data_IF_807157302004
#
_entry.id   IF_807157302004
#
_cell.length_a   1.000
_cell.length_b   1.000
_cell.length_c   1.000
_cell.angle_alpha   90.00
_cell.angle_beta   90.00
_cell.angle_gamma   90.00
#
_symmetry.space_group_name_H-M   'P 1'
#
loop_
_entity.id
_entity.type
_entity.pdbx_description
1 polymer ?
#
# COMPACT_ATOMS: atom_id res chain seq x y z
N UNK A 1 -3.68 -14.87 15.98
CA UNK A 1 -3.17 -14.46 17.62
C UNK A 1 -2.76 -15.48 18.64
N UNK A 2 -3.76 -16.62 18.79
CA UNK A 2 -3.44 -17.84 19.56
C UNK A 2 -1.57 -18.28 19.10
N UNK A 3 -1.68 -18.47 17.85
CA UNK A 3 -0.63 -19.12 17.04
C UNK A 3 0.96 -17.98 17.23
N UNK A 4 0.68 -17.03 16.96
CA UNK A 4 1.97 -15.87 16.40
C UNK A 4 1.05 -13.98 17.09
N UNK A 5 2.39 -14.38 17.29
CA UNK A 5 2.29 -12.65 18.57
C UNK A 5 1.97 -11.37 18.11
N UNK A 6 2.62 -11.54 16.53
CA UNK A 6 2.83 -10.43 16.10
C UNK A 6 1.72 -9.97 14.97
N UNK A 7 1.16 -8.69 15.19
CA UNK A 7 -0.39 -7.92 14.23
C UNK A 7 0.87 -6.92 13.57
N UNK A 8 -0.10 -6.66 12.41
CA UNK A 8 -0.12 -5.29 11.72
C UNK A 8 -1.43 -4.71 11.66
N UNK A 9 -1.62 -3.19 11.37
CA UNK A 9 -2.60 -2.29 10.95
C UNK A 9 -3.50 -3.13 9.72
N UNK A 10 -4.89 -3.32 10.02
CA UNK A 10 -5.56 -3.28 9.23
C UNK A 10 -6.18 -2.37 8.22
N UNK A 11 -7.38 -2.38 7.33
CA UNK A 11 -8.28 -1.10 6.91
C UNK A 11 -7.02 -0.86 5.36
N UNK A 12 -6.43 -1.52 5.02
CA UNK A 12 -5.46 -1.71 3.74
C UNK A 12 -4.09 -0.89 3.99
N UNK A 13 -3.65 -0.90 5.18
CA UNK A 13 -2.12 0.04 5.87
C UNK A 13 -1.30 -1.17 5.27
N UNK A 14 -1.26 -2.30 5.48
CA UNK A 14 -0.42 -3.00 5.35
C UNK A 14 0.49 -3.07 3.75
N UNK A 15 -1.13 -3.34 2.95
CA UNK A 15 -0.51 -3.01 1.51
C UNK A 15 -0.39 -1.40 1.34
N UNK A 16 -0.63 -0.72 1.53
CA UNK A 16 -0.11 0.51 1.47
C UNK A 16 1.42 0.77 1.81
N UNK A 17 1.85 0.09 2.34
CA UNK A 17 3.14 0.35 3.27
C UNK A 17 4.01 -0.73 2.85
N UNK A 18 3.89 -1.99 1.88
CA UNK A 18 4.08 -2.58 1.06
C UNK A 18 4.44 -2.10 -0.29
N UNK A 19 3.11 -1.63 -0.53
CA UNK A 19 3.26 -1.13 -2.10
C UNK A 19 4.48 -0.05 -2.12
N UNK A 20 4.89 0.79 -1.19
CA UNK A 20 5.76 2.08 -0.67
C UNK A 20 6.84 1.25 -0.69
N UNK A 21 7.44 0.15 0.19
CA UNK A 21 8.55 -0.69 -0.08
C UNK A 21 8.97 -1.11 -1.63
N UNK A 22 7.97 -1.55 -1.89
CA UNK A 22 8.11 -2.53 -3.33
C UNK A 22 7.73 -1.42 -4.50
N UNK A 23 7.75 -0.41 -4.34
CA UNK A 23 7.76 0.99 -5.15
C UNK A 23 9.63 1.86 -4.91
N UNK A 24 10.04 1.46 -3.61
CA UNK A 24 11.24 2.24 -3.39
C UNK A 24 11.92 0.99 -4.17
N UNK A 25 12.05 -0.25 -3.97
CA UNK A 25 12.82 -1.28 -4.07
C UNK A 25 12.83 -1.03 -5.88
N UNK A 26 11.36 -1.31 -6.58
CA UNK A 26 12.15 -1.34 -7.61
C UNK A 26 12.59 -0.45 -8.45
N UNK A 27 12.96 0.74 -7.53
CA UNK A 27 13.65 2.23 -8.41
C UNK A 27 15.35 1.46 -8.08
N UNK A 28 15.99 0.22 -7.50
CA UNK A 28 17.39 0.03 -7.27
C UNK A 28 17.38 -1.05 -8.35
N UNK A 29 16.33 -1.44 -9.00
CA UNK A 29 16.52 -2.69 -9.97
C UNK A 29 16.66 -1.88 -11.41
N UNK A 30 17.68 -2.03 -12.57
CA UNK A 30 17.36 -2.40 -13.42
C UNK A 30 16.81 -3.06 -14.39
N UNK A 31 16.11 -2.09 -15.72
CA UNK A 31 15.82 -3.13 -16.29
C UNK A 31 14.71 -3.13 -16.40
N UNK A 32 13.80 -4.66 -17.12
CA UNK A 32 12.83 -4.62 -17.01
C UNK A 32 12.03 -5.39 -16.13
N UNK A 33 12.42 -5.81 -15.15
CA UNK A 33 12.23 -6.30 -13.75
C UNK A 33 11.58 -4.99 -13.06
N UNK A 34 12.24 -4.08 -13.08
CA UNK A 34 11.79 -2.38 -12.12
C UNK A 34 10.33 -2.44 -12.62
N UNK A 35 9.40 -2.74 -14.05
CA UNK A 35 8.20 -2.10 -14.42
C UNK A 35 7.73 -3.70 -13.64
N UNK A 36 8.05 -4.38 -13.51
CA UNK A 36 7.32 -5.76 -12.76
C UNK A 36 6.87 -5.43 -11.54
N UNK A 37 7.75 -5.52 -10.67
CA UNK A 37 8.06 -5.15 -9.19
C UNK A 37 7.08 -3.71 -9.04
N UNK A 38 7.24 -2.52 -9.43
CA UNK A 38 6.64 -1.17 -9.74
C UNK A 38 5.17 -1.93 -10.39
N UNK A 39 4.74 -2.41 -11.16
CA UNK A 39 3.12 -3.32 -11.21
C UNK A 39 2.76 -4.32 -10.19
N UNK A 40 3.42 -4.53 -9.44
CA UNK A 40 2.74 -5.74 -8.44
C UNK A 40 2.71 -4.06 -7.77
N UNK A 41 3.59 -3.22 -6.79
CA UNK A 41 3.16 -2.93 -5.24
C UNK A 41 2.02 -2.17 -5.75
N UNK A 42 2.21 -1.60 -7.16
CA UNK A 42 0.63 -0.58 -7.42
C UNK A 42 -0.82 -1.44 -7.53
N UNK A 43 -0.42 -2.95 -7.72
CA UNK A 43 -1.67 -3.88 -7.38
C UNK A 43 -2.29 -4.24 -5.93
N UNK A 44 -1.09 -4.29 -5.10
CA UNK A 44 -1.51 -4.23 -3.85
C UNK A 44 -2.46 -2.79 -3.14
N UNK A 45 -2.17 -2.15 -3.36
CA UNK A 45 -3.38 -0.64 -3.27
C UNK A 45 -4.92 -1.32 -4.08
N UNK A 46 -5.25 -2.20 -4.74
CA UNK A 46 -6.65 -2.72 -4.81
C UNK A 46 -7.11 -2.91 -3.79
N UNK A 47 -6.73 -3.38 -2.56
CA UNK A 47 -7.34 -3.78 -1.50
C UNK A 47 -7.93 -2.47 -0.59
N UNK A 48 -7.51 -1.18 -0.24
CA UNK A 48 -7.81 -0.02 0.17
C UNK A 48 -8.20 0.61 -0.89
N UNK A 49 -8.26 0.65 -2.20
CA UNK A 49 -9.41 1.40 -3.11
C UNK A 49 -10.66 0.46 -3.02
N UNK A 50 -10.53 -1.03 -2.89
CA UNK A 50 -12.19 -1.31 -2.72
C UNK A 50 -12.54 -1.21 -1.86
N UNK A 51 -12.00 -1.11 -0.14
CA UNK A 51 -12.27 -0.46 0.92
C UNK A 51 -13.03 1.02 0.52
N UNK A 52 -12.26 2.16 0.21
CA UNK A 52 -12.68 3.01 -0.25
C UNK A 52 -14.66 3.29 -1.24
N UNK A 53 -14.35 2.42 -2.21
CA UNK A 53 -15.42 2.19 -2.89
C UNK A 53 -16.44 1.76 -2.24
N UNK A 54 -16.23 0.62 -1.79
CA UNK A 54 -17.76 -0.19 -0.87
C UNK A 54 -17.75 0.99 0.30
N UNK A 55 -17.14 2.04 0.69
CA UNK A 55 -17.84 3.03 1.74
C UNK A 55 -18.30 4.12 1.52
N UNK A 56 -18.05 4.01 -0.07
CA UNK A 56 -18.74 5.26 -1.09
C UNK A 56 -17.99 6.59 -0.84
N UNK A 57 -17.02 6.29 -0.50
CA UNK A 57 -15.94 7.56 -0.63
C UNK A 57 -15.06 7.66 -2.05
N UNK A 58 -14.28 8.67 -2.20
CA UNK A 58 -13.69 8.72 -3.34
C UNK A 58 -12.44 8.48 -3.28
N UNK A 59 -11.76 6.61 -3.75
CA UNK A 59 -11.41 6.10 -3.56
C UNK A 59 -10.16 6.96 -4.18
N UNK A 60 -9.70 7.68 -5.09
CA UNK A 60 -8.54 7.98 -5.78
C UNK A 60 -8.22 9.58 -4.96
N UNK A 61 -9.32 10.21 -4.10
CA UNK A 61 -8.28 11.25 -3.11
C UNK A 61 -7.57 10.11 -1.87
N UNK A 62 -8.60 9.77 -1.00
CA UNK A 62 -7.88 9.00 -0.38
C UNK A 62 -6.88 7.97 -0.27
N UNK A 63 -6.55 7.25 -1.38
CA UNK A 63 -5.11 6.37 -1.64
C UNK A 63 -4.08 7.34 -1.81
N UNK A 64 -4.11 8.92 -2.81
CA UNK A 64 -3.40 9.68 -2.59
C UNK A 64 -2.82 10.31 -1.17
N UNK A 65 -3.60 10.74 -0.31
CA UNK A 65 -3.78 11.10 0.85
C UNK A 65 -3.07 9.56 1.94
N UNK A 66 -3.09 8.87 1.65
CA UNK A 66 -2.24 7.67 2.30
C UNK A 66 -1.24 7.24 1.78
N UNK A 67 -0.70 7.31 0.49
CA UNK A 67 0.72 7.63 -0.43
C UNK A 67 1.44 8.51 0.47
N UNK A 68 0.89 9.52 0.70
CA UNK A 68 1.49 10.63 1.13
C UNK A 68 1.71 10.55 2.96
N UNK A 69 0.91 10.00 3.23
CA UNK A 69 1.50 9.61 4.61
C UNK A 69 2.45 8.57 5.09
N UNK A 70 2.46 7.71 4.15
CA UNK A 70 3.26 6.38 3.86
C UNK A 70 4.50 6.93 3.23
N UNK A 71 4.66 7.49 2.77
CA UNK A 71 5.66 8.74 1.94
C UNK A 71 6.69 9.22 3.12
N UNK A 72 5.54 9.98 4.47
CA UNK A 72 6.33 10.82 5.23
C UNK A 72 6.20 9.72 6.61
N UNK A 73 6.27 8.43 6.42
CA UNK A 73 7.06 7.25 7.64
C UNK A 73 5.89 6.84 8.28
N UNK A 74 4.39 7.16 7.87
CA UNK A 74 2.88 6.59 8.75
C UNK A 74 2.71 5.66 7.86
N UNK A 75 3.37 4.74 8.74
CA UNK A 75 3.47 2.93 8.75
C UNK A 75 2.09 1.95 8.37
N UNK A 76 1.04 3.01 9.61
CA UNK A 76 0.19 2.35 9.88
C UNK A 76 -1.17 3.04 9.69
N UNK A 77 -1.44 3.61 8.23
CA UNK A 77 -2.30 4.83 7.96
C UNK A 77 -3.24 4.00 6.80
N UNK A 78 -4.59 3.52 7.65
CA UNK A 78 -5.72 3.08 6.56
C UNK A 78 -7.03 3.44 6.29
N UNK A 79 -7.56 3.14 5.67
CA UNK A 79 -8.58 4.07 5.14
C UNK A 79 -9.82 4.36 6.26
#
# INVERSE_FOLDING_TARGET
AIKNDSVVAGGGAIEMELSKYLRDYSRTIPGKQQLLIGAYAKALEIIPRQLCDNAGFDATNILNKLRAKHAQGGMWYGV
#
